data_IF_481396566669
#
_entry.id   IF_481396566669
#
_cell.length_a   1.000
_cell.length_b   1.000
_cell.length_c   1.000
_cell.angle_alpha   90.00
_cell.angle_beta   90.00
_cell.angle_gamma   90.00
#
_symmetry.space_group_name_H-M   'P 1'
#
loop_
_entity.id
_entity.type
_entity.pdbx_description
1 polymer ?
#
# COMPACT_ATOMS: atom_id res chain seq x y z
N UNK A 1 9.14 -8.65 -18.98
CA UNK A 1 7.70 -7.96 -18.52
C UNK A 1 6.65 -8.96 -18.03
N UNK A 2 6.41 -8.49 -16.92
CA UNK A 2 5.20 -9.02 -16.14
C UNK A 2 3.80 -8.66 -16.71
N UNK A 3 3.16 -9.35 -17.53
CA UNK A 3 1.81 -9.48 -17.80
C UNK A 3 1.03 -9.33 -16.32
N UNK A 4 0.72 -8.03 -15.69
CA UNK A 4 -0.07 -7.48 -14.81
C UNK A 4 -1.49 -8.12 -15.30
N UNK A 5 -1.88 -9.03 -14.86
CA UNK A 5 -3.59 -9.34 -14.85
C UNK A 5 -4.43 -8.24 -15.17
N UNK A 6 -5.42 -7.83 -15.85
CA UNK A 6 -5.83 -6.78 -15.20
C UNK A 6 -6.47 -5.95 -14.29
N UNK A 7 -6.30 -6.70 -13.35
CA UNK A 7 -6.77 -6.22 -11.97
C UNK A 7 -5.42 -5.49 -11.56
N UNK A 8 -4.10 -5.92 -11.72
CA UNK A 8 -3.06 -5.45 -11.29
C UNK A 8 -3.09 -3.93 -12.02
N UNK A 9 -3.04 -4.01 -13.21
CA UNK A 9 -3.35 -2.40 -13.85
C UNK A 9 -4.38 -1.54 -13.36
N UNK A 10 -5.94 -2.13 -13.10
CA UNK A 10 -6.35 -1.10 -12.30
C UNK A 10 -6.53 -0.80 -10.94
N UNK A 11 -5.69 -1.79 -10.13
CA UNK A 11 -5.51 -1.23 -8.34
C UNK A 11 -4.02 0.10 -8.93
N UNK A 12 -3.13 -0.48 -10.06
CA UNK A 12 -2.31 0.27 -9.78
C UNK A 12 -2.90 2.01 -10.33
N UNK A 13 -3.85 1.87 -11.07
CA UNK A 13 -4.87 3.00 -11.65
C UNK A 13 -5.80 3.59 -10.48
N UNK A 14 -6.16 2.82 -9.81
CA UNK A 14 -6.89 3.23 -8.10
C UNK A 14 -5.96 4.02 -7.06
N UNK A 15 -4.82 3.46 -6.92
CA UNK A 15 -3.62 4.22 -6.37
C UNK A 15 -3.40 5.18 -6.90
N UNK A 16 -3.08 5.63 -7.94
CA UNK A 16 -2.51 6.92 -8.85
C UNK A 16 -3.69 7.51 -8.49
N UNK A 17 -5.36 7.86 -8.94
CA UNK A 17 -6.24 8.43 -8.80
C UNK A 17 -6.79 8.87 -7.07
N UNK A 18 -5.91 7.83 -6.43
CA UNK A 18 -6.33 7.96 -4.94
C UNK A 18 -5.17 8.86 -4.02
N UNK A 19 -4.05 9.20 -5.29
CA UNK A 19 -3.12 9.82 -4.47
C UNK A 19 -3.31 11.45 -4.16
N UNK A 20 -2.54 11.81 -3.19
CA UNK A 20 -2.84 13.92 -2.31
C UNK A 20 -2.00 14.38 -1.84
N UNK A 21 -1.73 15.35 -3.06
CA UNK A 21 -0.52 16.05 -2.22
C UNK A 21 -0.31 16.18 -1.15
N UNK A 22 1.02 16.14 -0.93
CA UNK A 22 1.34 16.33 0.52
C UNK A 22 1.37 15.12 1.60
N UNK A 23 0.01 14.34 1.20
CA UNK A 23 -0.36 13.09 2.49
C UNK A 23 -0.10 12.09 1.49
N UNK A 24 0.56 11.75 -0.06
CA UNK A 24 0.84 10.58 -0.63
C UNK A 24 -0.17 9.65 -0.71
N UNK A 25 -0.20 7.91 -0.86
CA UNK A 25 -1.08 7.29 -1.39
C UNK A 25 -1.67 6.53 -0.15
N UNK A 26 -2.83 5.70 -0.37
CA UNK A 26 -3.03 4.62 0.71
C UNK A 26 -1.99 3.69 0.61
N UNK A 27 -1.87 3.01 2.11
CA UNK A 27 -1.09 1.51 2.24
C UNK A 27 -1.60 0.25 1.91
N UNK A 28 -3.15 0.55 2.58
CA UNK A 28 -3.89 -0.87 2.53
C UNK A 28 -5.13 -0.30 2.19
N UNK A 29 -5.78 -1.07 1.18
CA UNK A 29 -7.30 -0.61 0.68
C UNK A 29 -7.99 -2.07 1.30
N UNK A 30 -9.45 -2.32 1.72
CA UNK A 30 -10.47 -2.81 2.21
C UNK A 30 -11.64 -2.48 1.03
N UNK A 31 -12.08 -3.70 0.13
CA UNK A 31 -13.33 -3.47 -0.99
C UNK A 31 -14.12 -4.45 -0.58
N UNK A 32 -15.21 -3.90 0.06
CA UNK A 32 -16.28 -5.10 0.32
C UNK A 32 -17.50 -4.66 -0.27
N UNK A 33 -18.50 -5.53 -0.77
CA UNK A 33 -19.56 -5.66 -1.54
C UNK A 33 -20.67 -6.60 -0.66
N UNK A 34 -21.53 -6.20 -0.63
CA UNK A 34 -22.60 -6.30 0.30
C UNK A 34 -23.40 -7.28 -0.45
N UNK A 35 -24.38 -8.02 0.78
CA UNK A 35 -25.39 -8.78 -0.28
C UNK A 35 -26.20 -8.03 -1.22
N UNK A 36 -26.70 -6.80 -1.12
CA UNK A 36 -27.21 -5.26 -1.90
C UNK A 36 -26.37 -4.90 -3.12
N UNK A 37 -25.19 -5.68 -3.39
CA UNK A 37 -24.25 -5.39 -4.25
C UNK A 37 -23.84 -3.87 -3.89
N UNK A 38 -23.71 -3.20 -3.19
CA UNK A 38 -23.09 -2.02 -2.51
C UNK A 38 -21.91 -2.71 -2.49
N UNK A 39 -20.74 -1.24 -2.83
CA UNK A 39 -19.23 -1.36 -2.90
C UNK A 39 -19.05 -0.48 -1.97
N UNK A 40 -18.20 -0.48 -0.59
CA UNK A 40 -17.87 0.04 0.44
C UNK A 40 -16.11 0.15 0.03
N UNK A 41 -15.43 1.00 -0.27
CA UNK A 41 -13.97 1.49 0.04
C UNK A 41 -13.01 1.93 1.13
N UNK A 42 -12.47 1.32 1.92
CA UNK A 42 -11.75 2.09 2.64
C UNK A 42 -10.54 2.16 2.71
N UNK A 43 -9.74 3.12 2.36
CA UNK A 43 -8.10 3.86 2.20
C UNK A 43 -7.49 3.74 3.30
N UNK A 44 -6.51 2.88 3.82
CA UNK A 44 -5.41 3.01 5.32
C UNK A 44 -4.18 3.40 4.64
N UNK A 45 -3.70 5.03 5.55
CA UNK A 45 -2.56 5.40 5.06
C UNK A 45 -1.50 4.91 6.59
N UNK A 46 -2.00 4.32 7.27
CA UNK A 46 -1.31 4.36 9.06
C UNK A 46 -1.08 3.13 9.15
N UNK A 47 -1.82 1.81 8.94
CA UNK A 47 -1.57 0.52 8.94
C UNK A 47 0.22 0.13 8.09
N UNK A 48 1.03 -0.65 8.72
CA UNK A 48 1.92 -1.03 8.23
C UNK A 48 1.19 -1.93 6.20
N UNK A 49 1.42 -1.61 5.30
CA UNK A 49 1.51 -2.85 3.77
C UNK A 49 1.97 -4.02 4.59
N UNK A 50 1.05 -5.39 4.63
CA UNK A 50 1.57 -6.55 4.97
C UNK A 50 1.56 -6.71 6.59
N UNK A 51 0.58 -7.55 6.73
CA UNK A 51 1.18 -8.17 8.01
C UNK A 51 0.36 -9.58 7.60
N UNK A 52 1.50 -9.79 6.51
CA UNK A 52 1.22 -11.00 5.40
C UNK A 52 -0.63 -10.96 4.50
N UNK A 53 -0.08 -11.58 3.51
CA UNK A 53 -1.12 -11.91 3.04
C UNK A 53 -2.35 -12.89 3.76
N UNK A 54 -3.24 -12.74 4.33
CA UNK A 54 -4.28 -13.80 5.24
C UNK A 54 -4.41 -14.55 3.80
N UNK A 55 -4.47 -15.80 3.29
CA UNK A 55 -4.81 -16.30 2.33
C UNK A 55 -5.02 -17.89 3.50
N UNK A 56 -6.06 -18.67 2.29
CA UNK A 56 -7.06 -20.03 3.44
C UNK A 56 -5.73 -21.01 4.08
N UNK A 57 -4.51 -20.51 3.14
CA UNK A 57 -3.31 -21.15 3.60
C UNK A 57 -1.89 -20.91 4.32
N UNK A 58 -2.43 -19.67 4.73
CA UNK A 58 -1.44 -18.87 5.79
C UNK A 58 -2.23 -17.82 6.32
N UNK A 59 -3.57 -17.87 7.59
CA UNK A 59 -3.77 -16.63 8.31
C UNK A 59 -3.17 -16.03 9.41
N UNK A 60 -1.87 -16.18 9.67
CA UNK A 60 -1.29 -15.72 10.10
C UNK A 60 -0.07 -15.15 9.38
N UNK A 61 0.51 -14.80 8.27
CA UNK A 61 1.17 -14.67 7.43
C UNK A 61 1.62 -13.32 7.59
N UNK A 62 3.05 -13.30 7.99
CA UNK A 62 3.97 -12.51 8.68
C UNK A 62 4.82 -11.79 7.60
N UNK A 63 4.15 -11.60 6.44
CA UNK A 63 4.86 -10.95 5.18
C UNK A 63 5.22 -9.35 5.12
N UNK A 64 6.29 -9.13 5.63
CA UNK A 64 7.05 -7.68 5.74
C UNK A 64 6.82 -7.28 4.33
N UNK A 65 6.61 -6.08 4.44
CA UNK A 65 6.83 -5.27 3.46
C UNK A 65 8.49 -4.88 2.82
N UNK A 66 8.52 -5.51 1.50
CA UNK A 66 9.87 -5.04 1.04
C UNK A 66 9.90 -3.61 1.18
N UNK A 67 10.89 -3.30 2.31
CA UNK A 67 11.50 -2.10 2.25
C UNK A 67 12.13 -1.05 0.98
N UNK A 68 12.55 -1.78 0.17
CA UNK A 68 13.10 -1.44 -1.59
C UNK A 68 11.53 -0.82 -2.13
N UNK A 69 10.93 -1.78 -1.87
CA UNK A 69 9.36 -1.10 -2.94
C UNK A 69 8.86 -0.30 -2.11
N UNK A 70 8.95 -0.37 -0.54
CA UNK A 70 8.24 1.15 0.31
C UNK A 70 9.10 2.44 -0.15
N UNK A 71 10.29 2.44 -0.52
CA UNK A 71 10.93 3.31 -1.36
C UNK A 71 10.66 4.01 -2.26
N UNK A 72 10.68 2.78 -3.09
CA UNK A 72 10.39 3.35 -4.59
C UNK A 72 8.72 3.84 -4.73
N UNK A 73 7.86 2.97 -3.82
CA UNK A 73 6.27 3.55 -3.65
C UNK A 73 6.46 4.91 -2.97
N UNK A 74 7.06 5.51 -1.91
CA UNK A 74 7.48 6.85 -1.15
C UNK A 74 8.00 7.73 -2.58
N UNK A 75 8.92 7.37 -3.28
CA UNK A 75 9.49 8.27 -4.77
C UNK A 75 8.57 8.15 -5.76
N UNK A 76 7.12 7.27 -5.71
CA UNK A 76 6.55 7.59 -6.68
C UNK A 76 5.29 8.14 -6.18
N UNK A 77 5.18 8.69 -4.89
CA UNK A 77 4.22 9.19 -4.01
C UNK A 77 4.38 9.86 -2.93
N UNK A 78 5.17 10.68 -3.25
CA UNK A 78 5.47 11.56 -1.87
C UNK A 78 4.67 11.94 -1.20
N UNK A 79 5.14 12.19 0.12
CA UNK A 79 4.40 12.49 1.35
C UNK A 79 5.52 13.78 2.06
N UNK A 80 4.74 14.94 2.70
CA UNK A 80 4.99 15.55 3.64
C UNK A 80 5.84 14.54 4.93
N UNK A 81 7.26 15.24 4.88
CA UNK A 81 8.03 14.42 5.94
C UNK A 81 7.11 14.24 7.74
N UNK A 82 6.24 15.44 7.83
CA UNK A 82 5.60 15.22 8.85
C UNK A 82 4.23 13.77 8.97
N UNK A 83 4.11 13.48 7.74
CA UNK A 83 2.74 12.54 7.22
C UNK A 83 3.54 10.69 7.40
N UNK A 84 5.12 10.93 6.96
CA UNK A 84 5.50 9.61 7.04
C UNK A 84 5.22 9.01 8.26
N UNK A 85 4.81 7.88 8.65
CA UNK A 85 5.03 6.86 9.67
C UNK A 85 6.19 6.42 10.09
N UNK A 86 6.52 6.57 11.69
CA UNK A 86 8.22 6.61 12.04
C UNK A 86 8.51 5.16 11.47
N UNK A 87 7.77 4.12 11.60
CA UNK A 87 8.08 2.69 10.58
C UNK A 87 8.63 2.57 9.25
N UNK A 88 8.45 4.19 8.90
CA UNK A 88 8.44 3.93 7.09
C UNK A 88 9.87 3.82 6.89
N UNK A 89 10.81 3.09 6.05
CA UNK A 89 12.18 2.86 5.92
C UNK A 89 12.64 4.11 5.35
N UNK A 90 12.25 5.46 4.65
CA UNK A 90 12.77 6.66 4.46
C UNK A 90 13.28 6.99 5.88
N UNK A 91 12.97 6.94 7.44
CA UNK A 91 13.64 7.46 8.22
C UNK A 91 14.85 6.59 8.30
N UNK A 92 15.23 5.40 7.81
CA UNK A 92 15.93 4.66 8.31
C UNK A 92 17.47 4.92 7.72
N UNK A 93 18.16 5.69 8.17
CA UNK A 93 19.59 6.14 7.37
C UNK A 93 20.54 5.08 7.21
N UNK A 94 20.10 3.41 7.41
CA UNK A 94 20.94 2.91 7.23
C UNK A 94 20.71 2.27 5.33
N UNK A 95 20.15 2.39 4.75
CA UNK A 95 18.96 2.03 3.39
C UNK A 95 19.89 2.89 2.43
N UNK A 96 21.01 3.67 2.70
CA UNK A 96 21.79 4.72 2.12
C UNK A 96 23.20 4.67 1.49
N UNK A 97 22.72 3.23 1.08
CA UNK A 97 24.48 2.64 0.71
C UNK A 97 24.05 1.66 -0.81
#
# INVERSE_FOLDING_TARGET
>A
MRLESGTGRLCGQLRADMYQDGNGTWYNARITVDEQRQVTVEFDYDTPPFGGVIDETDPDGEGDADPELLLEDHRMYPRSPDLVPTRHPVHDETCAK
#
